data_IF_522853469375
#
_entry.id   IF_522853469375
#
_cell.length_a   1.000
_cell.length_b   1.000
_cell.length_c   1.000
_cell.angle_alpha   90.00
_cell.angle_beta   90.00
_cell.angle_gamma   90.00
#
_symmetry.space_group_name_H-M   'P 1'
#
loop_
_entity.id
_entity.type
_entity.pdbx_description
1 polymer ?
#
# COMPACT_ATOMS: atom_id res chain seq x y z
N UNK A 1 3.25 26.25 31.29
CA UNK A 1 4.13 25.49 31.36
C UNK A 1 4.89 24.36 32.21
N UNK A 2 4.63 23.13 32.43
CA UNK A 2 5.22 22.41 33.42
C UNK A 2 6.36 21.48 33.17
N UNK A 3 7.32 22.41 32.57
CA UNK A 3 8.54 21.80 32.13
C UNK A 3 8.75 20.18 32.23
N UNK A 4 7.72 19.28 31.85
CA UNK A 4 8.08 18.06 31.12
C UNK A 4 7.63 18.06 29.98
N UNK A 5 8.50 17.16 29.30
CA UNK A 5 8.80 16.96 27.79
C UNK A 5 7.33 16.08 27.08
N UNK A 6 6.43 16.62 26.51
CA UNK A 6 5.40 15.97 26.19
C UNK A 6 4.50 16.08 24.45
N UNK A 7 4.24 14.97 23.87
CA UNK A 7 3.92 14.99 22.97
C UNK A 7 2.56 14.75 22.53
N UNK A 8 2.00 15.22 21.82
CA UNK A 8 0.11 14.55 21.26
C UNK A 8 0.56 13.93 20.18
N UNK A 9 -0.26 12.86 20.32
CA UNK A 9 -0.48 11.80 19.13
C UNK A 9 -1.56 11.05 18.64
N UNK A 10 -2.12 11.92 17.40
CA UNK A 10 -3.12 11.93 16.24
C UNK A 10 -2.78 10.94 15.62
N UNK A 11 -2.93 9.59 15.31
CA UNK A 11 -2.54 8.74 14.40
C UNK A 11 -3.32 8.79 13.06
N UNK A 12 -4.82 8.82 13.29
CA UNK A 12 -5.59 8.75 12.34
C UNK A 12 -7.39 9.15 12.48
N UNK A 13 -8.05 9.84 11.75
CA UNK A 13 -9.11 9.84 12.55
C UNK A 13 -10.16 8.58 11.45
N UNK A 14 -10.60 8.22 12.84
CA UNK A 14 -11.65 6.93 12.68
C UNK A 14 -13.16 7.73 12.12
N UNK A 15 -13.75 8.61 11.29
CA UNK A 15 -14.18 8.87 10.17
C UNK A 15 -14.03 8.72 8.81
N UNK A 16 -12.06 8.37 8.92
CA UNK A 16 -11.96 8.11 7.49
C UNK A 16 -11.34 6.73 7.60
N UNK A 17 -12.52 6.55 6.52
CA UNK A 17 -12.64 4.85 6.61
C UNK A 17 -11.31 3.73 5.84
N UNK A 18 -10.75 4.16 5.07
CA UNK A 18 -9.23 3.42 4.81
C UNK A 18 -8.61 3.56 6.14
N UNK A 19 -8.46 4.30 6.53
CA UNK A 19 -7.58 4.66 7.93
C UNK A 19 -8.19 3.63 9.48
N UNK A 20 -9.23 3.86 9.53
CA UNK A 20 -10.14 2.66 10.37
C UNK A 20 -9.57 1.16 9.78
N UNK A 21 -9.78 0.81 8.63
CA UNK A 21 -9.77 -0.50 8.36
C UNK A 21 -8.59 -1.19 8.22
N UNK A 22 -7.13 -0.15 8.45
CA UNK A 22 -5.97 -0.06 8.87
C UNK A 22 -5.82 -0.37 10.22
N UNK A 23 -6.51 0.41 10.97
CA UNK A 23 -6.07 0.20 12.66
C UNK A 23 -7.30 -0.79 13.08
N UNK A 24 -7.77 -1.77 12.50
CA UNK A 24 -8.44 -3.18 12.55
C UNK A 24 -7.12 -4.44 12.70
N UNK A 25 -6.33 -4.05 11.82
CA UNK A 25 -4.79 -4.55 11.56
C UNK A 25 -4.21 -4.65 13.03
N UNK A 26 -4.06 -5.91 13.60
CA UNK A 26 -2.97 -5.77 14.63
C UNK A 26 -1.64 -5.15 14.82
N UNK A 27 -0.79 -5.58 13.47
CA UNK A 27 0.16 -5.52 13.19
C UNK A 27 0.55 -4.16 12.62
N UNK A 28 -0.65 -3.28 11.69
CA UNK A 28 -0.32 -2.26 11.71
C UNK A 28 -0.75 -1.26 13.27
N UNK A 29 -1.27 -1.33 13.85
CA UNK A 29 -1.45 -0.76 15.29
C UNK A 29 0.09 -1.11 16.33
N UNK A 30 0.24 -2.23 15.99
CA UNK A 30 1.94 -2.37 16.56
C UNK A 30 2.97 -1.91 15.87
N UNK A 31 2.65 -1.97 14.41
CA UNK A 31 3.95 -1.09 13.90
C UNK A 31 4.00 0.76 14.13
N UNK A 32 3.04 0.98 14.40
CA UNK A 32 2.67 2.02 14.67
C UNK A 32 3.06 2.91 16.32
N UNK A 33 2.41 1.60 17.15
CA UNK A 33 3.02 1.56 18.28
C UNK A 33 4.86 1.93 18.03
N UNK A 34 5.24 1.05 17.52
CA UNK A 34 6.96 0.59 16.80
C UNK A 34 7.69 2.15 16.68
N UNK A 35 6.83 2.67 15.88
CA UNK A 35 7.06 4.21 15.23
C UNK A 35 7.32 5.30 16.35
N UNK A 36 6.55 4.94 17.06
CA UNK A 36 6.56 5.56 18.71
C UNK A 36 7.50 5.74 19.50
N UNK A 37 7.64 4.52 19.59
CA UNK A 37 8.51 3.98 20.18
C UNK A 37 10.06 4.67 19.82
N UNK A 38 10.26 4.50 18.58
CA UNK A 38 11.45 4.74 18.09
C UNK A 38 11.68 6.55 17.88
N UNK A 39 11.11 7.22 18.04
CA UNK A 39 10.78 8.74 18.01
C UNK A 39 11.03 9.08 19.24
N UNK A 40 10.71 8.39 20.08
CA UNK A 40 11.46 8.37 21.70
C UNK A 40 12.61 7.86 22.07
N UNK A 41 13.04 7.26 21.42
CA UNK A 41 14.13 6.55 21.44
C UNK A 41 15.37 7.74 20.61
N UNK A 42 15.28 8.15 19.79
CA UNK A 42 15.46 9.26 19.34
C UNK A 42 16.03 10.39 19.92
N UNK A 43 14.61 11.17 21.02
CA UNK A 43 14.46 11.99 21.24
C UNK A 43 15.52 12.02 22.50
N UNK A 44 15.60 10.57 23.05
CA UNK A 44 16.23 10.57 24.43
C UNK A 44 17.57 10.11 24.09
N UNK A 45 18.23 10.26 22.86
CA UNK A 45 19.61 9.87 22.76
C UNK A 45 20.09 8.42 22.78
N UNK A 46 18.95 7.79 22.89
CA UNK A 46 18.89 6.43 23.18
C UNK A 46 19.44 5.44 21.87
N UNK A 47 20.37 4.57 21.90
CA UNK A 47 20.86 3.53 20.92
C UNK A 47 19.54 2.83 19.93
N UNK A 48 19.42 3.29 18.76
CA UNK A 48 18.63 3.28 17.79
C UNK A 48 18.76 1.87 17.47
N UNK A 49 17.38 0.96 16.87
CA UNK A 49 17.32 -0.36 16.49
C UNK A 49 18.18 -0.35 15.36
N UNK A 50 18.73 -2.00 15.07
CA UNK A 50 19.51 -1.97 13.97
C UNK A 50 18.76 -3.03 12.87
N UNK A 51 17.64 -2.38 12.97
CA UNK A 51 16.71 -3.38 12.15
C UNK A 51 15.42 -2.44 11.45
N UNK A 52 15.34 -3.13 10.26
CA UNK A 52 13.71 -1.62 9.73
C UNK A 52 12.66 -2.66 9.65
N UNK A 53 11.76 -1.91 8.74
CA UNK A 53 10.30 -2.69 8.53
C UNK A 53 10.32 -2.25 7.20
N UNK A 54 9.20 -3.57 6.01
CA UNK A 54 8.73 -3.12 5.17
C UNK A 54 7.29 -3.03 5.62
N UNK A 55 6.49 -2.47 5.16
CA UNK A 55 5.15 -2.14 5.34
C UNK A 55 4.65 -1.87 3.60
N UNK A 56 3.37 -2.56 3.58
CA UNK A 56 2.80 -2.47 2.22
C UNK A 56 1.62 -2.66 2.14
N UNK A 57 0.62 -2.26 1.26
CA UNK A 57 -0.43 -2.06 0.89
C UNK A 57 -0.50 -2.77 -0.42
N UNK A 58 -1.44 -4.25 -0.62
CA UNK A 58 -1.96 -4.66 -1.97
C UNK A 58 -3.57 -4.04 -2.67
N UNK A 59 -3.37 -3.83 -3.31
CA UNK A 59 -5.09 -3.01 -4.09
C UNK A 59 -5.45 -3.41 -5.82
N UNK A 60 -6.43 -3.78 -5.67
CA UNK A 60 -6.81 -4.00 -6.99
C UNK A 60 -5.96 -2.71 -8.26
N UNK A 61 -5.50 -2.93 -9.11
CA UNK A 61 -5.12 -2.21 -10.00
C UNK A 61 -6.05 -0.93 -11.00
N UNK A 62 -6.89 -1.84 -11.28
CA UNK A 62 -8.54 -0.91 -11.69
C UNK A 62 -9.73 -0.88 -11.24
N UNK A 63 -10.07 -1.82 -10.31
CA UNK A 63 -11.69 -1.96 -9.52
C UNK A 63 -10.88 -0.34 -8.40
N UNK A 64 -12.04 0.43 -8.25
CA UNK A 64 -12.20 0.77 -7.31
C UNK A 64 -13.19 0.69 -6.06
N UNK A 65 -12.80 0.90 -4.74
CA UNK A 65 -13.53 0.53 -3.58
C UNK A 65 -14.60 1.25 -3.25
N UNK A 66 -15.50 0.16 -3.43
CA UNK A 66 -16.89 0.86 -3.34
C UNK A 66 -17.49 0.43 -1.95
N UNK A 67 -18.00 0.85 -1.37
CA UNK A 67 -19.15 0.89 0.00
C UNK A 67 -19.56 2.03 0.55
N UNK A 68 -20.92 1.75 1.00
CA UNK A 68 -21.88 3.20 1.93
C UNK A 68 -20.79 3.91 2.33
N UNK A 69 -20.30 3.60 3.45
CA UNK A 69 -19.02 4.49 4.40
C UNK A 69 -18.00 4.85 3.73
N UNK A 70 -17.24 4.01 2.57
CA UNK A 70 -15.97 4.58 2.36
C UNK A 70 -15.89 5.30 1.39
N UNK A 71 -15.43 6.30 1.75
CA UNK A 71 -15.11 7.89 1.25
C UNK A 71 -13.61 7.90 1.47
N UNK A 72 -12.96 7.77 0.54
CA UNK A 72 -11.10 7.98 0.39
C UNK A 72 -10.95 9.34 -0.01
N UNK A 73 -10.42 10.01 -0.05
CA UNK A 73 -9.69 11.26 -0.31
C UNK A 73 -9.41 10.99 -1.76
N UNK A 74 -9.96 12.27 -2.37
CA UNK A 74 -9.43 12.04 -3.55
C UNK A 74 -8.04 12.24 -4.26
N UNK A 75 -7.71 11.60 -5.24
CA UNK A 75 -6.18 11.59 -5.85
C UNK A 75 -5.07 10.72 -4.74
N UNK A 76 -5.90 10.14 -3.94
CA UNK A 76 -5.01 8.95 -3.09
C UNK A 76 -4.71 7.49 -3.55
N UNK A 77 -4.08 6.52 -3.43
CA UNK A 77 -4.12 5.31 -3.67
C UNK A 77 -5.60 4.34 -2.95
N UNK A 78 -5.93 5.16 -1.93
CA UNK A 78 -7.09 4.70 -1.16
C UNK A 78 -8.62 4.80 -1.78
N UNK A 79 -8.30 4.77 -3.55
CA UNK A 79 -9.75 5.13 -3.90
C UNK A 79 -9.87 3.29 -4.16
N UNK A 80 -8.79 2.66 -4.65
CA UNK A 80 -8.40 1.26 -5.60
C UNK A 80 -8.87 0.34 -4.17
N UNK A 81 -9.81 -0.84 -4.61
CA UNK A 81 -10.12 -1.89 -3.81
C UNK A 81 -8.71 -2.77 -3.05
N UNK A 82 -8.50 -2.46 -1.97
CA UNK A 82 -7.79 -2.80 -0.77
C UNK A 82 -7.96 -4.50 -1.19
N UNK A 83 -7.28 -5.49 -0.98
CA UNK A 83 -7.12 -6.71 -1.14
C UNK A 83 -7.29 -7.83 -0.22
N UNK A 84 -7.63 -8.62 0.38
CA UNK A 84 -7.47 -9.50 1.36
C UNK A 84 -7.43 -10.98 0.41
N UNK A 85 -6.80 -11.67 1.97
CA UNK A 85 -6.07 -12.76 1.53
C UNK A 85 -4.77 -12.70 0.10
N UNK A 86 -4.11 -11.84 0.08
CA UNK A 86 -3.08 -12.26 -0.78
C UNK A 86 -1.99 -12.30 -0.03
N UNK A 87 -1.22 -13.76 -0.88
CA UNK A 87 -0.12 -13.90 0.61
C UNK A 87 1.35 -13.63 -0.23
N UNK A 88 1.92 -12.64 0.58
CA UNK A 88 2.95 -12.23 0.33
C UNK A 88 4.32 -12.61 0.66
N UNK A 89 5.37 -12.57 -0.26
CA UNK A 89 6.48 -14.00 0.62
C UNK A 89 7.74 -12.61 0.25
N UNK A 90 8.47 -12.84 1.43
CA UNK A 90 9.59 -12.05 0.98
C UNK A 90 10.94 -12.65 0.69
N UNK A 91 11.41 -12.12 0.01
CA UNK A 91 13.32 -12.89 -0.43
C UNK A 91 14.25 -12.16 -0.18
N UNK A 92 15.69 -12.56 0.48
CA UNK A 92 17.15 -12.19 0.91
C UNK A 92 17.61 -12.97 0.11
N UNK A 93 18.34 -12.14 -1.46
CA UNK A 93 19.34 -12.70 -1.99
C UNK A 93 18.62 -14.08 -2.81
N UNK A 94 17.18 -14.46 -3.26
CA UNK A 94 16.97 -15.32 -3.53
C UNK A 94 16.21 -16.30 -2.82
N UNK A 95 16.55 -16.34 -1.56
CA UNK A 95 15.85 -16.94 -0.57
C UNK A 95 14.70 -16.22 0.40
N UNK A 96 13.63 -17.64 0.20
CA UNK A 96 12.63 -16.99 1.31
C UNK A 96 13.27 -16.58 2.42
N UNK A 97 12.81 -15.54 3.00
CA UNK A 97 12.90 -15.42 4.38
C UNK A 97 11.86 -15.27 5.51
N UNK A 98 9.90 -14.81 5.24
CA UNK A 98 9.50 -14.75 5.42
C UNK A 98 7.97 -14.55 4.45
N UNK A 99 7.22 -14.84 4.66
CA UNK A 99 5.69 -14.99 4.25
C UNK A 99 4.79 -14.07 5.16
N UNK A 100 4.05 -13.40 4.49
CA UNK A 100 2.17 -12.78 4.70
C UNK A 100 1.21 -13.30 4.80
N UNK A 101 -0.04 -13.13 4.98
CA UNK A 101 -0.84 -12.99 4.34
C UNK A 101 -1.73 -11.86 4.75
N UNK A 102 -2.42 -11.17 3.90
CA UNK A 102 -3.54 -10.15 4.24
C UNK A 102 -4.65 -10.88 4.79
N UNK A 103 -5.02 -9.40 5.84
CA UNK A 103 -6.16 -10.24 6.56
C UNK A 103 -7.69 -9.95 5.65
N UNK A 104 -8.85 -9.97 6.13
CA UNK A 104 -10.25 -9.83 5.55
C UNK A 104 -11.12 -8.53 6.12
N UNK A 105 -9.86 -7.23 6.30
CA UNK A 105 -10.47 -6.14 6.88
C UNK A 105 -10.33 -5.14 5.80
N UNK A 106 -10.12 -5.72 4.62
CA UNK A 106 -10.37 -4.55 3.45
C UNK A 106 -9.15 -3.41 3.67
N UNK A 107 -7.90 -4.14 3.95
CA UNK A 107 -6.82 -3.16 4.27
C UNK A 107 -6.02 -3.21 3.30
N UNK A 108 -5.95 -4.60 2.99
CA UNK A 108 -4.68 -4.74 2.14
C UNK A 108 -3.45 -4.90 2.97
N UNK A 109 -3.32 -4.79 3.98
CA UNK A 109 -1.97 -4.25 4.79
C UNK A 109 -1.18 -5.73 4.91
N UNK A 110 0.29 -5.60 4.95
CA UNK A 110 1.46 -6.11 5.32
C UNK A 110 2.33 -6.12 5.96
N UNK A 111 3.06 -6.83 6.70
CA UNK A 111 4.07 -5.80 7.35
C UNK A 111 5.28 -6.84 7.73
N UNK A 112 6.49 -7.00 7.48
CA UNK A 112 7.57 -7.73 7.56
C UNK A 112 8.37 -6.90 8.99
N UNK A 113 8.38 -7.00 10.07
CA UNK A 113 9.41 -6.06 11.07
C UNK A 113 10.80 -6.75 11.61
N UNK A 114 11.63 -6.32 11.88
CA UNK A 114 12.85 -7.15 12.54
C UNK A 114 14.10 -7.15 11.49
N UNK A 115 13.99 -6.95 9.97
CA UNK A 115 14.46 -7.11 9.08
C UNK A 115 15.73 -6.08 9.17
N UNK A 116 17.25 -7.41 9.04
CA UNK A 116 18.53 -6.19 8.56
C UNK A 116 18.48 -5.63 7.41
N UNK A 117 19.30 -4.86 7.09
CA UNK A 117 19.62 -4.10 6.32
C UNK A 117 19.52 -4.58 5.38
N UNK A 118 18.93 -3.97 4.03
CA UNK A 118 19.71 -4.58 2.46
C UNK A 118 18.74 -4.24 1.76
N UNK A 119 18.85 -5.25 1.02
CA UNK A 119 17.60 -5.71 -0.37
C UNK A 119 16.98 -6.49 -0.16
N UNK A 120 15.50 -6.50 -0.42
CA UNK A 120 14.69 -7.55 -0.12
C UNK A 120 13.35 -7.33 -1.67
N UNK A 121 13.52 -8.50 -1.99
CA UNK A 121 12.51 -8.67 -2.96
C UNK A 121 11.10 -9.63 -2.82
N UNK A 122 9.90 -9.10 -2.98
CA UNK A 122 8.52 -9.71 -3.07
C UNK A 122 7.71 -10.20 -4.03
N UNK A 123 7.14 -11.44 -3.70
CA UNK A 123 6.05 -11.77 -4.37
C UNK A 123 5.23 -11.70 -4.37
N UNK A 124 3.32 -11.38 -4.71
CA UNK A 124 2.47 -11.67 -4.62
C UNK A 124 1.37 -12.84 -5.02
N UNK A 125 0.70 -13.36 -4.70
CA UNK A 125 -0.03 -14.34 -4.74
C UNK A 125 -1.90 -14.12 -4.14
N UNK A 126 -2.54 -13.86 -5.08
CA UNK A 126 -4.20 -13.97 -4.77
C UNK A 126 -4.88 -14.63 -5.69
N UNK A 127 -6.24 -15.24 -4.82
CA UNK A 127 -7.50 -15.88 -5.82
C UNK A 127 -8.05 -14.97 -6.90
N UNK A 128 -8.07 -15.16 -8.41
CA UNK A 128 -8.46 -14.70 -9.35
C UNK A 128 -7.52 -13.51 -9.87
N UNK A 129 -6.40 -13.31 -9.06
CA UNK A 129 -5.51 -12.32 -9.75
C UNK A 129 -3.89 -12.78 -10.39
N UNK A 130 -3.83 -12.02 -11.05
CA UNK A 130 -2.22 -12.10 -11.69
C UNK A 130 -1.38 -12.11 -10.80
N UNK A 131 -0.08 -12.09 -10.71
CA UNK A 131 0.95 -11.98 -9.84
C UNK A 131 1.09 -10.21 -10.34
N UNK A 132 2.37 -9.32 -9.85
CA UNK A 132 2.46 -8.08 -9.49
C UNK A 132 3.12 -8.11 -10.81
N UNK A 133 2.97 -6.70 -11.53
CA UNK A 133 3.96 -6.44 -12.47
C UNK A 133 5.30 -6.43 -12.44
N UNK A 134 5.99 -6.08 -13.19
CA UNK A 134 7.15 -5.87 -13.24
C UNK A 134 8.14 -4.73 -12.23
N UNK A 135 6.66 -3.80 -12.23
CA UNK A 135 7.03 -2.23 -11.60
C UNK A 135 6.64 -1.95 -10.05
N UNK A 136 6.16 -3.61 -9.92
CA UNK A 136 5.72 -3.53 -8.07
C UNK A 136 6.71 -4.52 -7.48
N UNK A 137 7.53 -5.43 -8.44
CA UNK A 137 8.83 -6.62 -8.57
C UNK A 137 10.25 -6.10 -8.04
N UNK A 138 10.26 -4.58 -8.13
CA UNK A 138 11.54 -3.84 -7.77
C UNK A 138 12.10 -4.52 -6.50
N UNK A 139 13.23 -4.55 -6.53
CA UNK A 139 13.91 -4.58 -4.79
C UNK A 139 13.74 -3.60 -3.88
N UNK A 140 13.19 -3.88 -3.02
CA UNK A 140 13.13 -2.61 -1.69
C UNK A 140 14.03 -2.53 -0.91
N UNK A 141 14.82 -1.69 -0.45
CA UNK A 141 16.03 -0.81 0.54
C UNK A 141 15.56 -0.72 2.04
N UNK A 142 15.98 -1.86 2.75
CA UNK A 142 15.73 -1.73 4.57
C UNK A 142 16.88 -0.84 4.55
N UNK A 143 16.48 0.24 5.77
CA UNK A 143 17.61 0.77 6.61
C UNK A 143 17.10 0.33 7.91
N UNK A 144 18.20 0.69 8.77
CA UNK A 144 18.28 0.43 9.98
C UNK A 144 17.47 1.56 10.71
N UNK A 145 16.52 0.94 11.70
CA UNK A 145 15.58 1.93 12.29
C UNK A 145 14.54 2.53 11.27
N UNK A 146 14.49 2.17 10.43
CA UNK A 146 13.92 2.64 9.40
C UNK A 146 12.54 1.69 8.64
N UNK A 147 11.25 2.47 8.07
CA UNK A 147 10.45 1.86 7.39
C UNK A 147 10.46 1.96 6.12
N UNK A 148 10.38 1.19 5.02
CA UNK A 148 9.82 1.17 3.81
C UNK A 148 8.57 0.81 3.18
N UNK A 149 8.22 1.94 2.73
CA UNK A 149 6.44 1.94 2.76
C UNK A 149 6.22 1.34 0.83
N UNK A 150 5.47 0.71 0.75
CA UNK A 150 4.94 -0.21 -0.61
C UNK A 150 3.71 0.09 -0.99
N UNK A 151 3.28 0.81 -2.10
CA UNK A 151 2.07 0.18 -2.55
C UNK A 151 2.27 -0.81 -4.02
N UNK A 152 1.46 -1.66 -3.78
CA UNK A 152 1.60 -2.57 -5.02
C UNK A 152 0.02 -2.80 -5.61
N UNK A 153 0.20 -3.25 -6.89
CA UNK A 153 -1.37 -3.52 -7.48
C UNK A 153 -1.38 -4.59 -8.22
N UNK A 154 -2.20 -5.81 -8.25
CA UNK A 154 -2.28 -7.21 -9.17
C UNK A 154 -3.82 -6.62 -9.67
N UNK A 155 -3.83 -7.04 -11.10
CA UNK A 155 -4.83 -7.29 -11.98
C UNK A 155 -5.91 -8.28 -11.81
N UNK A 156 -6.80 -7.81 -11.74
CA UNK A 156 -7.82 -8.99 -11.63
C UNK A 156 -7.48 -10.20 -13.00
N UNK A 157 -7.59 -11.15 -13.31
CA UNK A 157 -7.71 -12.29 -14.40
C UNK A 157 -8.95 -11.89 -15.26
N UNK A 158 -9.97 -11.44 -14.45
CA UNK A 158 -11.48 -11.19 -15.03
C UNK A 158 -12.01 -9.45 -15.62
N UNK A 159 -10.78 -8.79 -15.49
CA UNK A 159 -10.18 -7.35 -16.21
C UNK A 159 -10.21 -7.68 -17.74
N UNK A 160 -11.65 -6.31 -18.13
CA UNK A 160 -11.27 -6.48 -19.80
C UNK A 160 -11.54 -4.80 -20.05
N UNK A 161 -9.96 -4.81 -20.70
CA UNK A 161 -9.76 -3.16 -20.72
C UNK A 161 -10.95 -2.38 -21.42
N UNK A 162 -11.80 -1.08 -20.90
CA UNK A 162 -12.57 -0.45 -21.73
C UNK A 162 -12.44 -0.17 -23.24
N UNK A 163 -13.35 -0.66 -24.10
CA UNK A 163 -13.11 -0.40 -25.43
C UNK A 163 -13.36 0.65 -25.50
N UNK A 164 -12.17 1.25 -26.21
CA UNK A 164 -11.81 2.68 -26.93
C UNK A 164 -12.86 2.76 -28.04
N UNK A 165 -13.80 3.54 -28.07
CA UNK A 165 -14.45 3.78 -29.27
C UNK A 165 -13.84 5.16 -29.66
N UNK A 166 -13.44 5.08 -31.15
CA UNK A 166 -13.29 6.31 -31.79
C UNK A 166 -14.28 6.65 -32.05
N UNK A 167 -15.22 7.83 -32.14
CA UNK A 167 -16.26 8.62 -33.00
C UNK A 167 -15.30 9.08 -34.04
N UNK A 168 -15.60 8.69 -35.29
CA UNK A 168 -14.93 9.47 -36.83
C UNK A 168 -16.47 11.14 -36.69
N UNK A 169 -15.42 11.51 -36.14
CA UNK A 169 -16.28 13.39 -36.55
C UNK A 169 -15.99 13.29 -38.17
N UNK A 170 -17.05 13.68 -38.93
CA UNK A 170 -17.09 13.86 -40.03
C UNK A 170 -15.95 14.77 -40.49
N UNK A 171 -15.57 14.91 -41.82
CA UNK A 171 -14.46 15.81 -42.08
C UNK A 171 -14.53 17.07 -42.44
N UNK A 172 -15.96 17.84 -41.48
CA UNK A 172 -15.72 19.20 -41.80
C UNK A 172 -15.16 19.93 -41.30
N UNK A 173 -14.32 19.85 -40.46
CA UNK A 173 -13.07 20.48 -39.62
C UNK A 173 -11.57 20.04 -39.90
N UNK A 174 -10.84 20.19 -40.95
CA UNK A 174 -9.33 19.40 -41.86
C UNK A 174 -8.66 19.46 -40.74
N UNK A 175 -8.71 18.83 -39.45
CA UNK A 175 -7.72 18.62 -38.86
C UNK A 175 -8.19 16.99 -37.92
N UNK A 176 -7.59 15.89 -38.43
CA UNK A 176 -8.05 14.35 -37.75
C UNK A 176 -7.42 14.53 -36.26
N UNK A 177 -8.18 15.49 -35.38
CA UNK A 177 -8.00 15.06 -33.94
C UNK A 177 -8.73 14.17 -33.22
N UNK A 178 -8.24 12.99 -33.09
CA UNK A 178 -8.94 11.98 -32.18
C UNK A 178 -9.08 12.50 -30.39
N UNK A 179 -10.03 12.61 -30.19
CA UNK A 179 -10.70 12.92 -28.79
C UNK A 179 -11.19 11.89 -28.24
N UNK A 180 -10.39 11.04 -27.49
CA UNK A 180 -10.99 9.97 -26.41
C UNK A 180 -12.06 10.55 -25.67
N UNK A 181 -13.23 9.65 -25.60
CA UNK A 181 -14.46 9.76 -24.84
C UNK A 181 -14.20 9.25 -23.60
N UNK A 182 -13.89 9.54 -22.34
CA UNK A 182 -13.89 8.94 -21.18
C UNK A 182 -15.34 8.37 -20.73
N UNK A 183 -14.83 7.34 -19.92
CA UNK A 183 -16.04 6.90 -18.93
C UNK A 183 -17.36 7.19 -19.19
N UNK A 184 -18.45 6.23 -19.44
CA UNK A 184 -19.53 5.71 -18.85
C UNK A 184 -19.54 5.20 -17.29
#
# INVERSE_FOLDING_TARGET
KHGVPGFLVEGYFHTYQPARQRAMNDDVCRHEGHLYARGLIDYMGWKAEKTGTIYGIVRDLHEKFSQALYKPAARTNDVYMPLNGVTVKLFKAGVEVATYTTDNEWNGAFIFDNLEPGEYTLTYTAKGYKGATEEYLKPVTVEANGTAYINTYLESESYVPPTVVYENYPDEIGDNKAYGVADK
#
